data_IF_571548210485
#
_entry.id   IF_571548210485
#
_cell.length_a   1.000
_cell.length_b   1.000
_cell.length_c   1.000
_cell.angle_alpha   90.00
_cell.angle_beta   90.00
_cell.angle_gamma   90.00
#
_symmetry.space_group_name_H-M   'P 1'
#
loop_
_entity.id
_entity.type
_entity.pdbx_description
1 polymer ?
#
# COMPACT_ATOMS: atom_id res chain seq x y z
N UNK A 1 -10.65 -8.68 -12.06
CA UNK A 1 -9.25 -8.36 -12.03
C UNK A 1 -8.95 -7.29 -11.27
N UNK A 2 -7.59 -7.67 -10.63
CA UNK A 2 -6.69 -7.06 -9.42
C UNK A 2 -5.47 -7.33 -10.17
N UNK A 3 -5.22 -5.73 -10.75
CA UNK A 3 -3.87 -5.43 -11.38
C UNK A 3 -2.58 -4.47 -10.62
N UNK A 4 -1.57 -4.84 -10.28
CA UNK A 4 -0.72 -4.41 -9.34
C UNK A 4 0.90 -4.53 -10.74
N UNK A 5 1.04 -3.20 -10.53
CA UNK A 5 2.62 -2.79 -10.90
C UNK A 5 3.63 -3.96 -10.56
N UNK A 6 3.85 -4.17 -9.21
CA UNK A 6 4.90 -4.29 -8.72
C UNK A 6 4.54 -5.75 -7.89
N UNK A 7 5.59 -6.51 -7.90
CA UNK A 7 5.80 -8.02 -7.49
C UNK A 7 4.97 -8.37 -6.20
N UNK A 8 4.01 -7.83 -5.43
CA UNK A 8 3.58 -8.21 -4.44
C UNK A 8 2.51 -6.71 -4.23
N UNK A 9 1.09 -7.55 -3.26
CA UNK A 9 0.66 -6.49 -2.96
C UNK A 9 0.46 -5.41 -1.68
N UNK A 10 -0.15 -4.54 -1.64
CA UNK A 10 0.12 -3.85 -0.10
C UNK A 10 0.99 -2.17 -0.48
N UNK A 11 1.20 -1.97 -1.63
CA UNK A 11 1.81 -0.43 -2.14
C UNK A 11 2.82 0.28 -1.07
N UNK A 12 2.10 1.07 -0.57
CA UNK A 12 3.05 2.06 0.42
C UNK A 12 3.40 0.73 1.75
N UNK A 13 2.67 -0.23 2.43
CA UNK A 13 2.57 -0.77 3.65
C UNK A 13 3.99 -1.67 3.05
N UNK A 14 3.94 -2.50 2.22
CA UNK A 14 4.84 -3.85 1.82
C UNK A 14 5.71 -3.29 0.59
N UNK A 15 5.38 -2.72 -0.55
CA UNK A 15 6.56 -2.23 -1.08
C UNK A 15 7.63 -0.93 -1.01
N UNK A 16 6.90 0.04 -0.58
CA UNK A 16 7.32 1.30 -0.12
C UNK A 16 8.03 1.22 1.38
N UNK A 17 7.60 0.54 2.33
CA UNK A 17 7.89 -0.12 3.37
C UNK A 17 7.52 0.85 4.42
N UNK A 18 6.58 1.55 4.25
CA UNK A 18 5.35 2.46 5.57
C UNK A 18 5.01 1.48 6.63
N UNK A 19 5.86 1.05 7.31
CA UNK A 19 5.47 0.21 8.53
C UNK A 19 4.90 0.45 9.35
N UNK A 20 4.26 1.88 9.52
CA UNK A 20 3.11 2.48 10.55
C UNK A 20 1.67 3.20 9.95
N UNK A 21 0.60 2.50 10.58
CA UNK A 21 -0.83 3.21 10.60
C UNK A 21 -0.88 4.30 11.73
N UNK A 22 -1.69 5.04 11.29
CA UNK A 22 -2.00 5.73 12.07
C UNK A 22 -2.88 5.42 12.73
N UNK A 23 -3.59 6.34 13.97
CA UNK A 23 -4.95 5.96 14.33
C UNK A 23 -6.28 5.21 13.34
N UNK A 24 -6.74 4.59 13.98
CA UNK A 24 -8.00 3.97 13.65
C UNK A 24 -9.14 4.10 14.19
N UNK A 25 -8.74 5.05 15.58
CA UNK A 25 -9.88 5.98 16.10
C UNK A 25 -10.33 7.15 15.68
N UNK A 26 -11.08 7.87 16.46
CA UNK A 26 -11.95 8.81 16.27
C UNK A 26 -10.38 9.74 17.22
N UNK A 27 -10.57 11.46 17.10
CA UNK A 27 -9.74 12.23 17.95
C UNK A 27 -9.81 11.93 19.01
N UNK A 28 -10.74 11.44 19.67
CA UNK A 28 -11.07 11.11 20.83
C UNK A 28 -10.63 10.14 21.36
N UNK A 29 -10.48 9.24 20.55
CA UNK A 29 -9.84 7.65 20.60
C UNK A 29 -10.85 7.00 21.53
N UNK A 30 -12.08 7.56 21.45
CA UNK A 30 -13.31 6.65 22.10
C UNK A 30 -14.04 5.88 20.93
N UNK A 31 -13.85 5.74 20.13
CA UNK A 31 -14.52 5.35 18.76
C UNK A 31 -13.70 4.85 18.01
N UNK A 32 -13.52 2.99 17.24
CA UNK A 32 -13.00 3.12 16.69
C UNK A 32 -13.93 3.34 15.21
N UNK A 33 -13.15 3.73 13.80
CA UNK A 33 -13.61 4.51 12.67
C UNK A 33 -13.32 4.07 11.24
N UNK A 34 -12.65 2.57 11.60
CA UNK A 34 -11.61 2.07 10.35
C UNK A 34 -11.72 0.81 11.47
N UNK A 35 -12.30 -0.22 9.81
CA UNK A 35 -12.55 -1.78 10.47
C UNK A 35 -12.82 -2.21 8.97
N UNK A 36 -13.02 -3.78 9.53
CA UNK A 36 -13.30 -4.22 8.15
C UNK A 36 -12.04 -5.05 7.72
N UNK A 37 -11.55 -4.98 6.73
CA UNK A 37 -10.35 -5.57 5.68
C UNK A 37 -9.25 -5.09 6.82
N UNK A 38 -9.29 -3.91 7.38
CA UNK A 38 -7.80 -3.79 8.28
C UNK A 38 -7.99 -4.95 9.67
N UNK A 39 -8.96 -5.33 10.25
CA UNK A 39 -9.40 -5.79 10.86
C UNK A 39 -9.18 -7.73 10.51
N UNK A 40 -9.16 -7.85 9.26
CA UNK A 40 -8.58 -9.09 8.64
C UNK A 40 -7.30 -9.11 8.72
N UNK A 41 -6.57 -8.02 8.01
CA UNK A 41 -5.16 -8.16 7.99
C UNK A 41 -4.45 -7.59 9.52
N UNK A 42 -5.18 -7.09 10.22
CA UNK A 42 -4.51 -7.12 11.94
C UNK A 42 -4.56 -8.62 12.36
N UNK A 43 -5.72 -8.84 11.87
CA UNK A 43 -5.79 -10.66 12.85
C UNK A 43 -4.77 -11.65 12.14
N UNK A 44 -4.24 -11.51 11.04
CA UNK A 44 -3.46 -12.59 10.39
C UNK A 44 -1.90 -12.09 10.12
N UNK A 45 -1.43 -10.28 10.27
CA UNK A 45 -0.31 -10.11 11.14
C UNK A 45 0.08 -10.41 12.51
N UNK A 46 -1.12 -10.37 13.58
CA UNK A 46 -0.86 -10.83 14.95
C UNK A 46 -0.67 -12.01 15.00
N UNK A 47 -1.30 -13.13 13.97
CA UNK A 47 -1.27 -14.99 13.80
C UNK A 47 0.22 -15.32 13.88
N UNK A 48 0.76 -14.14 12.93
CA UNK A 48 2.21 -14.56 12.56
C UNK A 48 3.40 -13.54 13.80
N UNK A 49 3.38 -12.90 14.78
CA UNK A 49 3.90 -12.19 15.68
C UNK A 49 4.25 -11.02 14.68
N UNK A 50 3.95 -10.95 13.56
CA UNK A 50 4.40 -9.89 12.99
C UNK A 50 3.79 -7.89 13.13
N UNK A 51 3.14 -7.72 13.75
CA UNK A 51 2.49 -7.09 14.06
C UNK A 51 2.80 -6.56 16.01
N UNK A 52 2.97 -5.19 16.07
CA UNK A 52 2.94 -4.32 17.56
C UNK A 52 1.61 -3.47 17.48
N UNK A 53 1.20 -3.93 18.46
CA UNK A 53 -0.01 -1.95 18.83
C UNK A 53 0.29 -1.56 20.01
N UNK A 54 0.21 -0.41 19.64
CA UNK A 54 -0.05 0.45 20.35
C UNK A 54 -1.35 1.19 20.91
N UNK A 55 -1.73 2.15 22.13
CA UNK A 55 -3.03 2.61 22.40
C UNK A 55 -3.40 3.36 21.67
N UNK A 56 -5.14 3.31 21.71
CA UNK A 56 -5.06 4.32 20.34
C UNK A 56 -5.06 6.12 20.48
N UNK A 57 -4.92 6.57 22.02
CA UNK A 57 -4.26 7.59 21.76
C UNK A 57 -2.82 8.24 21.52
N UNK A 58 -2.28 7.06 20.90
CA UNK A 58 -0.62 7.40 20.42
C UNK A 58 -1.00 7.56 18.65
N UNK A 59 -0.42 8.57 18.26
CA UNK A 59 -0.03 9.06 17.07
C UNK A 59 0.23 7.70 16.15
N UNK A 60 1.06 6.66 16.44
CA UNK A 60 1.24 5.28 15.66
C UNK A 60 0.30 4.28 16.69
N UNK A 61 -0.58 3.68 15.78
CA UNK A 61 -1.55 2.75 16.37
C UNK A 61 -0.90 1.16 15.98
N UNK A 62 -0.26 1.36 15.24
CA UNK A 62 -0.02 -0.34 14.57
C UNK A 62 1.46 -0.04 14.07
N UNK A 63 2.91 -0.82 14.08
CA UNK A 63 3.70 -1.09 13.98
C UNK A 63 3.75 -2.57 12.64
N UNK A 64 4.13 -2.75 11.77
CA UNK A 64 4.29 -4.18 11.02
C UNK A 64 5.42 -4.57 10.64
N UNK A 65 5.74 -5.29 9.92
CA UNK A 65 6.62 -6.15 9.34
C UNK A 65 6.26 -6.05 7.48
N UNK A 66 6.67 -5.23 6.82
CA UNK A 66 6.44 -5.19 5.78
C UNK A 66 6.45 -6.51 4.50
N UNK A 67 7.24 -7.11 5.18
CA UNK A 67 7.54 -8.31 4.53
C UNK A 67 6.60 -9.69 4.78
N UNK A 68 5.83 -9.27 6.16
CA UNK A 68 4.64 -10.74 6.26
C UNK A 68 3.30 -9.58 6.27
N UNK A 69 3.24 -8.29 5.76
CA UNK A 69 2.10 -7.52 4.77
C UNK A 69 2.20 -8.00 3.73
N UNK A 70 3.16 -8.34 3.33
CA UNK A 70 2.87 -8.70 1.62
C UNK A 70 2.28 -9.98 1.45
N UNK A 71 2.85 -11.10 2.17
CA UNK A 71 2.49 -12.22 2.36
C UNK A 71 0.85 -12.68 2.97
N UNK A 72 0.54 -11.54 3.84
CA UNK A 72 -0.99 -11.70 4.21
C UNK A 72 -1.90 -11.06 3.47
N UNK A 73 -1.29 -10.41 2.68
CA UNK A 73 -2.27 -9.56 1.03
C UNK A 73 -2.38 -10.80 0.60
N UNK A 74 -1.06 -11.45 -0.20
CA UNK A 74 -1.40 -11.96 -0.76
C UNK A 74 -1.86 -13.72 -0.43
N UNK A 75 -2.23 -13.67 1.04
CA UNK A 75 -3.04 -15.09 1.50
C UNK A 75 -4.45 -14.58 1.22
N UNK A 76 -4.77 -13.26 1.92
CA UNK A 76 -5.80 -13.01 1.08
C UNK A 76 -6.22 -12.93 -0.25
N UNK A 77 -5.96 -12.59 -0.82
CA UNK A 77 -5.87 -12.58 -2.28
C UNK A 77 -6.38 -14.04 -2.95
N UNK A 78 -5.57 -14.74 -3.02
CA UNK A 78 -5.72 -15.96 -3.09
C UNK A 78 -6.38 -16.73 -2.47
N UNK A 79 -6.91 -16.36 -1.33
CA UNK A 79 -8.30 -17.07 -0.64
C UNK A 79 -9.46 -16.62 -1.39
N UNK A 80 -9.30 -15.69 -2.38
CA UNK A 80 -10.94 -15.08 -3.22
C UNK A 80 -11.21 -15.52 -4.47
N UNK A 81 -11.70 -16.11 -4.48
CA UNK A 81 -11.76 -17.76 -5.69
C UNK A 81 -12.39 -16.72 -7.09
N UNK A 82 -12.71 -15.38 -6.59
CA UNK A 82 -13.53 -14.63 -8.15
C UNK A 82 -12.66 -13.45 -7.98
N UNK A 83 -11.53 -13.25 -7.53
CA UNK A 83 -10.13 -12.87 -7.69
C UNK A 83 -9.19 -13.27 -8.83
N UNK A 84 -8.81 -12.60 -9.93
CA UNK A 84 -8.15 -13.04 -10.86
C UNK A 84 -7.34 -11.51 -10.84
N UNK A 85 -5.54 -12.29 -10.04
CA UNK A 85 -4.45 -11.05 -10.02
C UNK A 85 -3.43 -11.13 -11.40
N UNK A 86 -3.27 -9.96 -11.40
CA UNK A 86 -2.25 -9.36 -12.39
C UNK A 86 -1.42 -8.87 -11.91
N UNK A 87 0.36 -9.64 -11.06
CA UNK A 87 1.51 -8.98 -10.72
C UNK A 87 2.10 -8.60 -11.47
N UNK A 88 3.03 -7.34 -11.97
CA UNK A 88 4.12 -6.64 -12.64
C UNK A 88 3.45 -6.95 -14.04
N UNK A 89 2.03 -5.49 -13.93
CA UNK A 89 1.12 -5.60 -14.74
C UNK A 89 0.79 -4.32 -14.50
N UNK A 90 1.69 -3.17 -15.87
CA UNK A 90 1.13 -1.74 -15.75
C UNK A 90 -0.45 -1.36 -16.76
N UNK A 91 -0.81 -0.62 -15.77
CA UNK A 91 -2.33 -0.07 -16.67
C UNK A 91 -1.24 1.00 -17.85
N UNK A 92 -1.66 0.84 -18.81
CA UNK A 92 -0.76 1.79 -19.91
C UNK A 92 -1.80 2.34 -21.06
N UNK A 93 -2.91 2.30 -20.46
CA UNK A 93 -4.06 2.88 -21.78
C UNK A 93 -5.55 2.74 -20.76
N UNK A 94 -6.62 3.50 -21.33
CA UNK A 94 -7.75 3.26 -21.42
C UNK A 94 -8.76 3.75 -22.78
N UNK A 95 -8.96 2.24 -22.83
CA UNK A 95 -10.05 2.61 -23.93
C UNK A 95 -11.76 3.02 -23.94
N UNK A 96 -11.93 4.03 -24.06
CA UNK A 96 -13.21 4.91 -24.00
C UNK A 96 -14.14 4.16 -25.15
N UNK A 97 -15.46 4.22 -24.23
CA UNK A 97 -16.98 3.67 -24.90
C UNK A 97 -17.62 4.96 -25.60
N UNK A 98 -17.19 6.15 -24.66
CA UNK A 98 -17.83 7.71 -24.75
C UNK A 98 -16.72 8.54 -24.02
N UNK A 99 -17.28 9.69 -23.67
CA UNK A 99 -16.20 10.74 -22.79
C UNK A 99 -16.62 10.33 -21.24
N UNK A 100 -17.47 10.02 -20.86
CA UNK A 100 -17.54 9.32 -19.34
C UNK A 100 -17.37 7.94 -19.53
N UNK A 101 -17.29 7.13 -20.55
CA UNK A 101 -17.76 5.26 -19.84
C UNK A 101 -16.12 5.16 -20.36
N UNK A 102 -15.18 3.82 -19.18
CA UNK A 102 -14.61 3.92 -19.85
C UNK A 102 -14.91 2.15 -20.26
N UNK A 103 -14.62 1.71 -21.44
CA UNK A 103 -14.80 0.49 -22.07
C UNK A 103 -14.01 -1.04 -21.71
N UNK A 104 -12.89 -0.37 -21.29
CA UNK A 104 -11.36 -1.32 -21.28
C UNK A 104 -10.26 -0.53 -20.66
N UNK A 105 -9.68 -1.21 -19.27
CA UNK A 105 -8.20 -1.07 -19.77
C UNK A 105 -7.24 -1.67 -19.55
N UNK A 106 -6.45 -1.01 -20.74
CA UNK A 106 -5.06 -1.67 -20.91
C UNK A 106 -3.88 -2.09 -20.34
N UNK A 107 -3.63 -3.20 -19.76
CA UNK A 107 -2.35 -3.46 -19.22
C UNK A 107 -1.80 -4.20 -19.79
N UNK A 108 0.01 -4.04 -19.37
CA UNK A 108 0.90 -4.69 -20.04
C UNK A 108 1.60 -5.12 -19.51
N UNK A 109 2.48 -6.57 -19.67
CA UNK A 109 3.24 -7.35 -18.91
C UNK A 109 4.15 -8.11 -19.49
N UNK A 110 4.92 -8.92 -19.20
CA UNK A 110 6.14 -9.90 -19.77
C UNK A 110 5.15 -10.46 -20.94
N UNK A 111 4.06 -10.84 -21.12
CA UNK A 111 3.37 -11.38 -21.72
C UNK A 111 2.70 -10.62 -23.16
N UNK A 112 3.09 -9.72 -22.35
CA UNK A 112 2.63 -8.79 -23.73
C UNK A 112 1.07 -7.83 -23.20
N UNK A 113 0.64 -6.86 -24.30
CA UNK A 113 -0.71 -5.94 -24.00
C UNK A 113 -1.53 -6.58 -24.13
N UNK A 114 -2.53 -6.47 -23.40
CA UNK A 114 -3.90 -7.10 -22.76
C UNK A 114 -5.00 -5.80 -22.47
N UNK A 115 -6.20 -6.57 -23.09
CA UNK A 115 -7.40 -5.12 -22.45
C UNK A 115 -8.07 -6.11 -21.96
N UNK A 116 -8.38 -5.14 -20.61
CA UNK A 116 -9.62 -5.97 -19.38
C UNK A 116 -10.52 -5.54 -19.97
N UNK A 117 -12.08 -5.64 -19.71
CA UNK A 117 -13.40 -5.13 -20.26
C UNK A 117 -14.09 -5.51 -18.80
N UNK A 118 -14.65 -4.51 -18.25
CA UNK A 118 -15.38 -4.33 -16.77
C UNK A 118 -16.47 -4.05 -17.13
N UNK A 119 -17.65 -4.16 -16.26
CA UNK A 119 -18.41 -3.30 -16.13
C UNK A 119 -18.45 -1.89 -15.14
N UNK A 120 -17.48 -1.80 -14.23
CA UNK A 120 -17.13 -1.24 -13.20
C UNK A 120 -15.29 -1.34 -13.06
N UNK A 121 -14.54 -0.21 -12.70
CA UNK A 121 -13.54 0.10 -12.81
C UNK A 121 -13.15 0.83 -11.66
N UNK A 122 -12.14 0.43 -10.61
CA UNK A 122 -11.74 1.44 -9.65
C UNK A 122 -10.11 1.60 -9.87
N UNK A 123 -9.96 2.73 -9.59
CA UNK A 123 -8.67 3.15 -9.85
C UNK A 123 -8.13 3.52 -8.34
N UNK A 124 -7.09 2.62 -8.07
CA UNK A 124 -6.32 2.36 -6.41
C UNK A 124 -4.98 2.50 -6.58
N UNK A 125 -4.69 3.23 -8.26
CA UNK A 125 -3.37 3.17 -8.53
C UNK A 125 -2.56 4.03 -7.41
N UNK A 126 -3.17 4.77 -6.34
CA UNK A 126 -2.16 5.70 -5.40
C UNK A 126 -2.29 7.15 -6.42
N UNK A 127 -1.93 7.22 -7.90
CA UNK A 127 -1.33 8.28 -9.15
C UNK A 127 -2.94 8.48 -9.75
N UNK A 128 -3.85 7.95 -9.68
CA UNK A 128 -5.33 8.02 -10.48
C UNK A 128 -4.37 7.47 -11.72
N UNK A 129 -3.53 6.23 -12.05
CA UNK A 129 -3.11 6.71 -13.48
C UNK A 129 -4.05 5.95 -14.71
N UNK A 130 -5.65 5.40 -14.06
CA UNK A 130 -6.66 4.92 -15.08
C UNK A 130 -7.40 5.76 -15.25
N UNK A 131 -7.73 7.17 -14.26
CA UNK A 131 -8.01 8.20 -14.30
C UNK A 131 -7.39 8.96 -15.55
N UNK A 132 -6.55 9.46 -15.11
CA UNK A 132 -5.47 10.04 -16.28
C UNK A 132 -5.66 9.81 -17.72
N UNK A 133 -5.11 8.20 -18.05
CA UNK A 133 -5.34 7.46 -19.20
C UNK A 133 -6.55 7.81 -19.71
N UNK A 134 -7.60 7.89 -18.94
CA UNK A 134 -9.35 8.03 -19.48
C UNK A 134 -9.52 9.44 -19.56
N UNK A 135 -8.84 10.38 -19.50
CA UNK A 135 -8.54 11.60 -19.64
C UNK A 135 -9.47 12.63 -18.61
N UNK A 136 -9.42 11.51 -17.52
CA UNK A 136 -10.59 12.51 -16.83
C UNK A 136 -9.99 13.75 -15.81
N UNK A 137 -10.16 14.86 -15.43
CA UNK A 137 -9.90 15.94 -14.93
C UNK A 137 -9.58 15.46 -13.55
N UNK A 138 -8.48 15.33 -12.71
CA UNK A 138 -7.72 15.58 -11.87
C UNK A 138 -7.25 16.48 -10.56
N UNK A 139 -8.07 17.03 -9.65
CA UNK A 139 -7.68 18.00 -8.72
C UNK A 139 -5.91 17.98 -8.26
N UNK A 140 -5.26 18.51 -8.75
CA UNK A 140 -4.10 19.01 -7.83
C UNK A 140 -3.73 20.05 -6.94
N UNK A 141 -3.75 19.37 -5.69
CA UNK A 141 -4.16 20.50 -4.40
C UNK A 141 -1.93 20.66 -4.41
N UNK A 142 -2.56 21.69 -4.20
CA UNK A 142 -0.85 22.82 -3.33
C UNK A 142 -1.17 23.43 -2.01
N UNK A 143 0.22 23.34 -1.25
CA UNK A 143 1.33 22.35 -1.93
C UNK A 143 0.95 20.90 -1.42
N UNK A 144 1.75 20.10 -2.05
CA UNK A 144 1.85 18.59 -2.56
C UNK A 144 2.34 18.36 -0.85
N UNK A 145 2.33 16.82 -0.90
CA UNK A 145 2.51 16.48 0.56
C UNK A 145 4.40 16.16 0.22
N UNK A 146 5.11 16.27 1.23
CA UNK A 146 6.24 15.60 0.93
C UNK A 146 6.97 14.48 1.01
N UNK A 147 7.38 13.99 0.45
CA UNK A 147 8.05 12.53 0.09
C UNK A 147 8.53 12.44 1.04
N UNK A 148 8.97 11.04 1.28
CA UNK A 148 9.70 10.59 2.41
C UNK A 148 10.54 9.51 2.63
N UNK A 149 11.80 9.10 2.59
CA UNK A 149 12.69 7.90 2.08
C UNK A 149 12.39 7.33 3.67
N UNK A 150 12.36 5.96 3.89
CA UNK A 150 12.18 4.93 4.72
C UNK A 150 13.17 3.97 4.11
N UNK A 151 14.00 3.55 5.08
CA UNK A 151 15.29 2.68 5.51
C UNK A 151 15.67 2.04 7.19
N UNK A 152 15.67 0.51 6.98
CA UNK A 152 15.36 -0.27 8.42
C UNK A 152 16.64 -0.98 8.27
N UNK A 153 17.36 -0.39 9.50
CA UNK A 153 18.63 -0.76 10.05
C UNK A 153 18.74 -1.57 10.54
N UNK A 154 19.70 -2.78 10.63
CA UNK A 154 20.04 -3.99 11.83
C UNK A 154 21.14 -3.64 12.18
N UNK A 155 21.70 -4.07 13.74
CA UNK A 155 22.97 -4.12 14.38
C UNK A 155 23.47 -2.34 14.61
N UNK A 156 22.06 -1.88 14.90
CA UNK A 156 22.80 -0.51 15.93
C UNK A 156 22.86 -1.18 17.39
N UNK A 157 22.66 -2.08 18.01
CA UNK A 157 22.99 -2.09 19.35
C UNK A 157 24.86 -2.55 19.20
N UNK A 158 25.29 -3.06 18.24
CA UNK A 158 26.76 -3.30 18.32
C UNK A 158 27.49 -2.08 17.97
N UNK A 159 26.66 -1.36 17.37
CA UNK A 159 27.47 0.22 16.90
C UNK A 159 27.51 0.97 18.35
N UNK A 160 26.07 1.20 18.89
CA UNK A 160 26.10 1.42 20.22
C UNK A 160 27.07 1.19 20.98
N UNK A 161 27.47 -0.39 21.31
CA UNK A 161 28.49 -1.07 22.26
C UNK A 161 29.57 -0.79 21.74
N UNK A 162 30.29 -0.47 20.58
CA UNK A 162 31.47 -0.03 20.19
C UNK A 162 32.04 1.59 20.27
N UNK A 163 30.80 2.87 20.18
CA UNK A 163 31.11 3.75 19.62
C UNK A 163 30.34 4.87 20.90
N UNK A 164 29.94 4.13 21.95
CA UNK A 164 29.16 4.82 22.76
C UNK A 164 27.66 5.19 21.96
N UNK A 165 26.65 6.04 22.95
CA UNK A 165 25.54 6.80 22.60
C UNK A 165 25.44 6.94 21.14
N UNK A 166 25.11 6.55 20.05
CA UNK A 166 25.11 7.05 18.70
C UNK A 166 24.02 8.32 18.62
N UNK A 167 24.73 9.78 17.95
CA UNK A 167 24.14 10.63 17.53
C UNK A 167 23.96 9.48 15.84
N UNK A 168 22.43 8.93 16.04
CA UNK A 168 21.99 8.54 15.12
C UNK A 168 21.76 9.74 14.29
N UNK A 169 21.61 11.07 14.07
CA UNK A 169 21.21 11.69 13.11
C UNK A 169 22.31 12.25 12.61
N UNK A 170 23.75 11.67 12.99
CA UNK A 170 25.01 12.06 12.60
C UNK A 170 25.80 11.00 11.68
N UNK A 171 24.92 9.86 12.04
CA UNK A 171 25.60 8.38 11.80
C UNK A 171 24.62 7.80 10.43
N UNK A 172 23.88 8.78 9.72
CA UNK A 172 23.08 8.52 8.34
C UNK A 172 23.66 9.70 7.81
N UNK A 173 24.53 9.37 6.92
CA UNK A 173 25.17 9.78 5.31
C UNK A 173 25.42 9.10 4.67
#
# INVERSE_FOLDING_TARGET
ALVEQRTLFGGNAAAAWVTHWHSTYDTAAENKIIGGLLDEVVAGLRRDDAITEFEPTQRTQYKFSPAMMACQLDEMVLAEKNIRPFLQAHCVAAVMGDAQTIDAAVIEDKTGRRAIRAAYFIDASGDGDLLRHAAFDAEQHQPMQPWSYQAIFSGLDRMIERTGEPDIHNAII
#
